data_IF_328460506180
#
_entry.id   IF_328460506180
#
_cell.length_a   1.000
_cell.length_b   1.000
_cell.length_c   1.000
_cell.angle_alpha   90.00
_cell.angle_beta   90.00
_cell.angle_gamma   90.00
#
_symmetry.space_group_name_H-M   'P 1'
#
loop_
_entity.id
_entity.type
_entity.pdbx_description
1 polymer ?
#
# COMPACT_ATOMS: atom_id res chain seq x y z
N UNK A 1 -44.69 -19.18 2.26
CA UNK A 1 -44.02 -18.57 1.37
C UNK A 1 -43.19 -17.07 2.16
N UNK A 2 -42.04 -16.98 2.81
CA UNK A 2 -41.28 -15.79 2.60
C UNK A 2 -39.97 -15.95 2.73
N UNK A 3 -39.29 -16.00 1.17
CA UNK A 3 -38.03 -16.17 0.93
C UNK A 3 -37.22 -14.58 1.03
N UNK A 4 -36.45 -14.79 2.29
CA UNK A 4 -35.53 -13.64 2.43
C UNK A 4 -34.44 -14.39 1.62
N UNK A 5 -34.01 -14.00 0.91
CA UNK A 5 -31.96 -14.68 0.22
C UNK A 5 -31.57 -13.94 0.03
N UNK A 6 -29.97 -14.01 0.24
CA UNK A 6 -28.56 -13.53 0.43
C UNK A 6 -28.83 -11.91 0.90
N UNK A 7 -28.06 -11.92 2.27
CA UNK A 7 -27.20 -10.95 2.74
C UNK A 7 -25.73 -11.07 1.91
N UNK A 8 -26.10 -10.41 0.51
CA UNK A 8 -24.70 -10.71 0.04
C UNK A 8 -23.34 -10.05 0.98
N UNK A 9 -22.40 -11.05 1.10
CA UNK A 9 -21.68 -10.64 1.77
C UNK A 9 -20.68 -10.00 1.59
N UNK A 10 -20.48 -8.81 1.35
CA UNK A 10 -19.85 -7.51 0.84
C UNK A 10 -18.49 -7.31 1.80
N UNK A 11 -17.57 -8.54 1.63
CA UNK A 11 -16.20 -8.44 2.25
C UNK A 11 -15.62 -6.66 2.16
N UNK A 12 -16.00 -6.35 2.86
CA UNK A 12 -15.34 -4.72 2.58
C UNK A 12 -14.08 -4.40 2.74
N UNK A 13 -13.37 -4.52 1.19
CA UNK A 13 -12.34 -4.58 0.40
C UNK A 13 -11.67 -3.15 1.30
N UNK A 14 -11.45 -2.72 2.78
CA UNK A 14 -11.03 -2.00 3.56
C UNK A 14 -9.35 -2.11 3.45
N UNK A 15 -8.80 -1.13 3.10
CA UNK A 15 -7.23 -1.67 3.28
C UNK A 15 -6.98 -1.78 4.87
N UNK A 16 -6.11 -2.17 5.73
CA UNK A 16 -5.24 -2.35 6.81
C UNK A 16 -4.40 -1.66 6.95
N UNK A 17 -3.78 -0.40 7.11
CA UNK A 17 -2.36 0.04 7.43
C UNK A 17 -1.41 -0.75 7.97
N UNK A 18 -0.47 -0.75 7.72
CA UNK A 18 1.42 -1.56 8.42
C UNK A 18 2.36 -0.18 8.82
N UNK A 19 1.96 0.01 7.43
CA UNK A 19 3.00 1.32 7.58
C UNK A 19 3.23 2.18 6.80
N UNK A 20 3.52 3.47 7.03
CA UNK A 20 3.59 4.49 6.01
C UNK A 20 5.04 5.66 6.28
N UNK A 21 4.89 6.59 5.26
CA UNK A 21 6.34 7.35 5.27
C UNK A 21 7.00 8.01 4.46
N UNK A 22 8.56 8.33 4.73
CA UNK A 22 9.28 8.55 4.07
C UNK A 22 10.51 8.10 3.96
N UNK A 23 10.54 7.35 3.22
CA UNK A 23 12.63 6.60 2.86
C UNK A 23 13.38 7.44 2.33
N UNK A 24 14.82 7.67 3.37
CA UNK A 24 15.59 8.45 2.77
C UNK A 24 16.54 7.52 1.85
N UNK A 25 16.90 8.08 1.19
CA UNK A 25 17.68 7.18 0.22
C UNK A 25 18.53 8.12 -0.56
N UNK A 26 19.51 7.81 -1.88
CA UNK A 26 20.11 8.67 -2.57
C UNK A 26 19.31 8.49 -3.96
N UNK A 27 18.51 7.10 -4.56
CA UNK A 27 18.35 7.02 -4.82
C UNK A 27 18.90 5.82 -6.00
N UNK A 28 19.70 5.63 -5.13
CA UNK A 28 20.40 4.42 -5.92
C UNK A 28 20.12 2.78 -5.46
N UNK A 29 19.16 3.32 -4.61
CA UNK A 29 18.63 2.02 -3.76
C UNK A 29 17.78 0.88 -4.22
N UNK A 30 17.85 0.86 -5.35
CA UNK A 30 17.02 0.39 -6.66
C UNK A 30 15.17 0.22 -6.28
N UNK A 31 15.25 1.11 -5.31
CA UNK A 31 13.26 1.46 -5.30
C UNK A 31 12.99 2.63 -6.20
N UNK A 32 12.03 1.67 -6.78
CA UNK A 32 11.74 2.82 -7.95
C UNK A 32 10.19 3.27 -7.36
N UNK A 33 9.43 4.30 -8.15
CA UNK A 33 8.27 4.03 -8.40
C UNK A 33 7.24 3.24 -8.66
N UNK A 34 6.56 2.70 -7.69
CA UNK A 34 5.90 1.24 -8.63
C UNK A 34 4.79 0.80 -7.18
N UNK A 35 3.74 0.39 -7.71
CA UNK A 35 2.86 0.02 -6.76
C UNK A 35 2.63 -1.52 -7.30
N UNK A 36 2.41 -2.71 -5.76
CA UNK A 36 2.65 -3.37 -6.30
C UNK A 36 1.66 -4.35 -5.35
N UNK A 37 1.33 -5.67 -5.61
CA UNK A 37 0.54 -6.53 -4.95
C UNK A 37 1.43 -7.96 -4.22
N UNK A 38 1.49 -7.90 -3.17
CA UNK A 38 2.18 -9.09 -2.54
C UNK A 38 1.68 -10.51 -2.19
N UNK A 39 1.52 -11.77 -3.11
CA UNK A 39 0.25 -12.77 -2.63
C UNK A 39 1.44 -13.78 -1.85
N UNK A 40 2.35 -13.63 -1.30
CA UNK A 40 3.26 -14.95 -0.62
C UNK A 40 3.94 -14.22 0.50
N UNK A 41 4.22 -14.52 1.70
CA UNK A 41 5.27 -14.26 3.17
C UNK A 41 6.76 -13.93 2.44
N UNK A 42 7.35 -14.74 1.57
CA UNK A 42 8.34 -14.34 1.35
C UNK A 42 9.12 -13.38 0.20
N UNK A 43 7.76 -12.94 -0.69
CA UNK A 43 8.09 -11.40 -1.22
C UNK A 43 7.29 -10.49 -0.10
N UNK A 44 6.94 -10.63 0.65
CA UNK A 44 6.37 -9.82 1.76
C UNK A 44 7.87 -9.32 2.69
N UNK A 45 8.42 -10.44 2.61
CA UNK A 45 9.54 -10.11 3.65
C UNK A 45 10.53 -9.37 2.67
N UNK A 46 10.91 -9.57 1.33
CA UNK A 46 11.97 -9.53 0.63
C UNK A 46 11.85 -7.80 0.47
N UNK A 47 10.48 -7.72 0.00
CA UNK A 47 10.33 -6.14 -0.14
C UNK A 47 10.41 -5.37 1.48
N UNK A 48 9.76 -5.86 2.31
CA UNK A 48 10.00 -5.46 3.80
C UNK A 48 11.21 -4.95 4.13
N UNK A 49 12.29 -5.69 4.08
CA UNK A 49 13.84 -6.03 4.08
C UNK A 49 14.07 -4.78 3.27
N UNK A 50 14.04 -4.85 1.89
CA UNK A 50 14.56 -3.03 1.14
C UNK A 50 14.05 -2.24 1.41
N UNK A 51 13.15 -1.89 1.97
CA UNK A 51 11.90 -0.76 2.82
C UNK A 51 12.93 -0.58 4.35
N UNK A 52 13.03 -1.36 4.61
CA UNK A 52 13.91 -1.25 6.14
C UNK A 52 14.97 -0.49 6.27
N UNK A 53 15.84 -1.16 5.08
CA UNK A 53 17.03 -0.61 4.73
C UNK A 53 16.88 1.20 4.63
N UNK A 54 15.97 1.33 4.20
CA UNK A 54 15.65 3.14 4.05
C UNK A 54 14.57 3.45 4.45
N UNK A 55 15.07 3.05 6.16
CA UNK A 55 14.26 3.32 7.52
C UNK A 55 12.61 3.74 7.43
N UNK A 56 12.01 2.12 6.56
CA UNK A 56 10.93 2.30 6.78
C UNK A 56 10.18 1.89 8.56
N UNK A 57 10.77 0.96 9.06
CA UNK A 57 10.83 0.26 10.18
C UNK A 57 9.72 -0.35 10.60
N UNK A 58 9.67 -0.94 9.68
CA UNK A 58 8.48 -2.72 9.75
C UNK A 58 8.70 -3.56 10.30
N UNK A 59 8.56 -3.67 11.57
CA UNK A 59 8.24 -4.67 12.99
C UNK A 59 8.76 -6.58 12.11
N UNK A 60 9.05 -7.20 12.81
CA UNK A 60 9.04 -8.55 12.14
C UNK A 60 7.82 -9.23 12.57
N UNK A 61 7.04 -9.02 13.43
CA UNK A 61 5.77 -9.31 14.18
C UNK A 61 4.92 -8.59 13.82
N UNK A 62 4.98 -7.46 12.99
CA UNK A 62 3.64 -6.99 11.95
C UNK A 62 4.65 -7.70 10.34
N UNK A 63 5.45 -7.94 10.01
CA UNK A 63 5.81 -9.01 8.77
C UNK A 63 5.00 -10.07 8.79
N UNK A 64 4.73 -10.88 10.16
CA UNK A 64 4.70 -12.22 10.68
C UNK A 64 3.12 -12.68 10.70
N UNK A 65 2.03 -10.95 11.20
CA UNK A 65 1.16 -11.29 11.17
C UNK A 65 0.03 -11.19 9.91
N UNK A 66 0.51 -11.18 8.70
CA UNK A 66 0.07 -10.87 7.77
C UNK A 66 -0.60 -12.38 7.24
N UNK A 67 -2.35 -12.67 6.72
CA UNK A 67 -1.82 -14.29 7.10
C UNK A 67 -3.00 -14.38 5.40
N UNK A 68 -1.72 -14.99 4.58
CA UNK A 68 -1.82 -14.83 2.95
C UNK A 68 -2.99 -15.70 2.67
N UNK A 69 -3.15 -16.48 3.91
CA UNK A 69 -4.86 -17.24 3.06
C UNK A 69 -6.13 -16.47 2.97
N UNK A 70 -5.87 -15.47 3.51
CA UNK A 70 -7.09 -13.94 3.70
C UNK A 70 -6.89 -12.86 3.25
N UNK A 71 -5.59 -12.98 3.54
CA UNK A 71 -4.86 -11.28 3.06
C UNK A 71 -3.96 -11.21 1.52
N UNK A 72 -3.54 -9.80 1.38
CA UNK A 72 -2.94 -9.71 -0.14
C UNK A 72 -2.09 -8.50 0.69
N UNK A 73 -0.94 -8.15 0.28
CA UNK A 73 -0.23 -6.70 1.23
C UNK A 73 0.04 -5.90 -0.08
N UNK A 74 -0.58 -4.41 -0.53
CA UNK A 74 -0.21 -3.32 -0.93
C UNK A 74 0.73 -2.76 -0.75
N UNK A 75 1.71 -2.14 -1.71
CA UNK A 75 2.59 -1.65 -1.67
C UNK A 75 2.77 -0.48 -2.77
N UNK A 76 2.71 0.82 -2.34
CA UNK A 76 3.04 1.93 -2.99
C UNK A 76 4.45 2.43 -2.54
N UNK A 77 4.70 3.06 -3.84
CA UNK A 77 6.30 3.57 -3.56
C UNK A 77 6.17 4.82 -4.78
N UNK A 78 6.01 6.04 -4.33
CA UNK A 78 5.79 7.35 -5.29
C UNK A 78 7.50 7.88 -5.90
N UNK A 79 7.55 8.41 -6.04
CA UNK A 79 8.58 8.98 -7.02
C UNK A 79 9.63 9.42 -5.87
N UNK A 80 10.83 9.48 -6.01
CA UNK A 80 11.84 11.02 -5.36
C UNK A 80 11.24 12.13 -5.25
N UNK A 81 11.21 12.48 -4.24
CA UNK A 81 10.88 14.21 -3.94
C UNK A 81 11.96 14.97 -3.60
N UNK A 82 12.59 15.81 -4.33
CA UNK A 82 13.95 16.52 -3.61
C UNK A 82 13.18 17.83 -2.52
N UNK A 83 11.84 17.85 -2.20
CA UNK A 83 11.88 18.58 -1.10
C UNK A 83 10.79 17.25 0.26
N UNK A 84 11.03 17.73 1.32
CA UNK A 84 9.80 16.80 2.09
C UNK A 84 8.64 17.16 2.25
N UNK A 85 7.46 17.01 3.31
CA UNK A 85 6.60 16.83 2.99
C UNK A 85 5.21 16.09 2.23
N UNK A 86 5.85 15.40 1.00
CA UNK A 86 5.02 14.00 0.40
C UNK A 86 4.46 13.61 1.05
N UNK A 87 3.64 12.84 0.40
CA UNK A 87 2.68 11.85 1.03
C UNK A 87 1.85 10.41 0.32
N UNK A 88 1.94 9.74 0.05
CA UNK A 88 1.08 8.84 -0.65
C UNK A 88 0.03 7.93 0.41
N UNK A 89 -0.94 7.96 -0.09
CA UNK A 89 -2.15 6.73 0.55
C UNK A 89 -2.87 5.68 -0.19
N UNK A 90 -3.79 4.98 0.64
CA UNK A 90 -4.48 4.36 -0.26
C UNK A 90 -5.74 5.31 0.24
N UNK A 91 -6.85 5.87 -0.77
CA UNK A 91 -7.70 6.68 -0.60
C UNK A 91 -8.97 6.06 -0.21
N UNK A 92 -9.10 4.88 -0.97
CA UNK A 92 -10.18 4.19 -1.25
C UNK A 92 -9.95 2.46 -2.25
N UNK A 93 -11.01 1.76 -1.63
CA UNK A 93 -10.86 0.51 -2.72
C UNK A 93 -12.48 0.71 -3.28
N UNK A 94 -12.64 0.73 -4.75
CA UNK A 94 -13.84 0.12 -5.45
C UNK A 94 -13.76 -1.45 -6.13
N UNK A 95 -14.36 -2.62 -5.24
CA UNK A 95 -14.80 -3.73 -5.67
C UNK A 95 -15.69 -3.39 -6.48
N UNK A 96 -15.79 -3.98 -7.78
CA UNK A 96 -16.19 -4.02 -9.18
C UNK A 96 -16.17 -5.57 -9.40
N UNK A 97 -16.95 -6.01 -10.60
CA UNK A 97 -17.06 -7.22 -10.88
C UNK A 97 -16.05 -8.29 -11.09
N UNK A 98 -14.87 -7.91 -11.76
CA UNK A 98 -13.92 -8.51 -12.22
C UNK A 98 -12.86 -8.08 -11.97
N UNK A 99 -12.79 -6.58 -11.04
CA UNK A 99 -11.30 -6.55 -10.59
C UNK A 99 -11.86 -5.52 -9.70
N UNK A 100 -10.49 -5.41 -8.45
CA UNK A 100 -10.80 -4.72 -7.63
C UNK A 100 -9.51 -3.07 -7.96
N UNK A 101 -10.37 -2.29 -7.61
CA UNK A 101 -9.40 -0.86 -8.27
C UNK A 101 -9.03 -0.09 -6.69
N UNK A 102 -8.18 -0.31 -6.79
CA UNK A 102 -7.00 0.67 -5.18
C UNK A 102 -6.81 2.27 -5.89
N UNK A 103 -7.38 3.04 -4.82
CA UNK A 103 -7.47 4.40 -5.48
C UNK A 103 -6.35 5.06 -4.78
N UNK A 104 -5.24 5.96 -5.08
CA UNK A 104 -3.96 6.09 -3.91
C UNK A 104 -4.19 7.76 -4.22
N UNK A 105 -3.71 8.00 -3.39
CA UNK A 105 -3.85 9.60 -3.39
C UNK A 105 -2.25 10.60 -2.78
N UNK A 106 -1.72 10.95 -3.65
CA UNK A 106 -0.71 11.92 -3.65
C UNK A 106 -0.96 12.78 -2.61
N UNK A 107 -0.30 13.46 -1.55
CA UNK A 107 -0.45 15.15 -1.36
C UNK A 107 1.13 15.23 -0.73
N UNK A 108 0.61 16.91 -0.51
CA UNK A 108 1.72 17.82 -0.13
C UNK A 108 1.38 18.67 0.68
N UNK A 109 2.22 18.61 2.05
CA UNK A 109 1.77 19.66 3.01
C UNK A 109 2.32 20.75 2.71
N UNK A 110 1.41 21.99 2.98
CA UNK A 110 1.40 23.23 2.16
C UNK A 110 2.33 24.25 3.76
N UNK A 111 3.57 24.40 2.78
CA UNK A 111 4.33 25.14 4.26
C UNK A 111 5.47 25.39 3.78
N UNK A 112 6.65 25.30 4.75
CA UNK A 112 8.18 25.58 4.69
C UNK A 112 8.53 24.34 4.70
N UNK A 113 8.53 23.06 3.29
CA UNK A 113 9.16 22.05 2.92
C UNK A 113 10.58 22.46 3.08
N UNK A 114 10.90 21.35 4.10
CA UNK A 114 12.56 20.82 4.12
C UNK A 114 13.44 20.26 2.44
N UNK A 115 14.28 20.61 2.81
CA UNK A 115 14.99 20.49 1.15
C UNK A 115 15.56 19.38 1.61
N UNK A 116 14.92 18.11 2.14
CA UNK A 116 15.93 16.62 2.48
C UNK A 116 14.74 16.10 1.34
N UNK A 117 15.78 15.17 0.62
CA UNK A 117 15.13 14.15 -0.39
C UNK A 117 14.59 12.88 0.06
N UNK A 118 13.21 12.50 -0.31
CA UNK A 118 12.35 11.73 0.20
C UNK A 118 11.66 10.88 -0.69
N UNK A 119 11.26 9.55 -0.43
CA UNK A 119 10.41 9.01 -1.37
C UNK A 119 9.08 8.10 -0.49
N UNK A 120 8.03 9.01 -0.63
CA UNK A 120 6.65 8.39 0.15
C UNK A 120 6.20 7.38 -0.18
N UNK A 121 6.10 6.54 0.32
CA UNK A 121 5.79 4.71 0.81
C UNK A 121 4.19 4.55 1.63
N UNK A 122 3.48 4.06 1.05
CA UNK A 122 2.42 3.04 1.77
C UNK A 122 2.71 1.35 1.70
N UNK A 123 2.21 1.02 2.93
CA UNK A 123 1.92 -0.90 2.92
C UNK A 123 0.53 -1.00 3.73
N UNK A 124 0.00 -1.40 3.15
CA UNK A 124 -1.58 -2.24 4.00
C UNK A 124 -1.68 -3.27 3.12
N UNK A 125 -2.37 -4.22 4.03
CA UNK A 125 -3.13 -5.21 3.44
C UNK A 125 -4.81 -5.03 2.80
N UNK A 126 -5.24 -6.03 2.13
CA UNK A 126 -6.76 -6.15 2.11
C UNK A 126 -7.23 -7.60 1.91
N UNK A 127 -8.42 -7.79 2.41
CA UNK A 127 -8.94 -9.13 2.06
C UNK A 127 -8.23 -9.43 0.48
N UNK A 128 -8.05 -11.26 1.00
CA UNK A 128 -7.79 -11.74 -0.89
C UNK A 128 -8.64 -11.74 -1.86
N UNK A 129 -8.36 -11.83 -2.89
CA UNK A 129 -9.34 -11.65 -4.03
C UNK A 129 -8.80 -12.45 -5.12
N UNK A 130 -9.18 -13.16 -5.85
CA UNK A 130 -8.79 -13.49 -7.28
C UNK A 130 -9.05 -13.19 -8.62
N UNK A 131 -9.64 -11.59 -7.81
CA UNK A 131 -9.68 -10.43 -9.13
C UNK A 131 -8.86 -9.79 -9.04
N UNK A 132 -8.72 -9.19 -10.73
CA UNK A 132 -7.87 -8.00 -11.16
C UNK A 132 -7.60 -7.27 -9.73
N UNK A 133 -5.97 -6.99 -9.75
CA UNK A 133 -6.08 -5.65 -9.20
C UNK A 133 -5.48 -4.32 -9.61
N UNK A 134 -6.40 -3.15 -9.73
CA UNK A 134 -6.11 -2.09 -10.57
C UNK A 134 -5.46 -1.07 -9.82
N UNK A 135 -4.48 0.14 -10.30
CA UNK A 135 -3.88 0.77 -9.53
C UNK A 135 -4.70 2.45 -10.31
N UNK A 136 -5.23 3.20 -9.48
CA UNK A 136 -5.64 4.52 -9.72
C UNK A 136 -5.47 5.49 -8.92
N UNK A 137 -4.67 6.59 -9.55
CA UNK A 137 -4.52 7.96 -8.69
C UNK A 137 -5.25 8.74 -9.09
N UNK A 138 -5.95 9.44 -7.58
CA UNK A 138 -7.22 10.37 -7.40
C UNK A 138 -6.70 11.54 -7.32
N UNK A 139 -7.05 12.32 -7.67
CA UNK A 139 -6.75 14.05 -6.88
C UNK A 139 -7.40 14.51 -5.81
#
# INVERSE_FOLDING_TARGET
MFSCNSAQNSENMNPTLIAEGNLYGNGNDGLVENNMVLKNQTEWKEVAAKLNKLNANIKEDQIKAVDFKKQMVIVLIDQQRTKGGYAIKISGVKNKEESVVINLRKSQTEGMATMVMTQPYYVGTIPKTDKEIEFEEVK
#
